data_IF_016793594046
#
_entry.id   IF_016793594046
#
_cell.length_a   1.000
_cell.length_b   1.000
_cell.length_c   1.000
_cell.angle_alpha   90.00
_cell.angle_beta   90.00
_cell.angle_gamma   90.00
#
_symmetry.space_group_name_H-M   'P 1'
#
loop_
_entity.id
_entity.type
_entity.pdbx_description
1 polymer ?
#
# COMPACT_ATOMS: atom_id res chain seq x y z
N UNK A 1 -37.19 5.69 21.36
CA UNK A 1 -36.43 7.28 20.67
C UNK A 1 -35.81 7.89 20.08
N UNK A 2 -36.14 8.36 18.71
CA UNK A 2 -36.06 8.84 17.53
C UNK A 2 -34.64 9.88 18.12
N UNK A 3 -33.72 9.44 17.65
CA UNK A 3 -32.08 10.16 18.37
C UNK A 3 -31.93 11.53 17.44
N UNK A 4 -32.81 12.78 17.74
CA UNK A 4 -32.40 14.17 17.03
C UNK A 4 -30.72 14.37 16.72
N UNK A 5 -30.31 14.15 15.63
CA UNK A 5 -29.05 14.96 15.52
C UNK A 5 -29.03 16.31 15.17
N UNK A 6 -28.20 16.84 16.19
CA UNK A 6 -28.09 18.36 16.18
C UNK A 6 -27.97 19.07 14.71
N UNK A 7 -28.86 19.89 14.46
CA UNK A 7 -29.17 20.89 13.06
C UNK A 7 -27.46 21.44 12.80
N UNK A 8 -26.21 21.65 13.99
CA UNK A 8 -24.96 22.43 13.88
C UNK A 8 -24.18 21.32 13.52
N UNK A 9 -24.06 20.25 13.61
CA UNK A 9 -22.76 19.33 13.44
C UNK A 9 -22.58 19.45 11.84
N UNK A 10 -21.78 20.67 11.23
CA UNK A 10 -21.03 20.77 9.52
C UNK A 10 -20.20 19.24 9.82
N UNK A 11 -20.93 18.44 9.65
CA UNK A 11 -19.96 17.16 8.95
C UNK A 11 -19.12 17.69 7.53
N UNK A 12 -18.02 18.59 7.69
CA UNK A 12 -16.86 18.28 6.35
C UNK A 12 -15.99 17.35 5.99
N UNK A 13 -16.40 15.73 5.99
CA UNK A 13 -16.00 14.98 5.41
C UNK A 13 -16.92 13.85 4.71
N UNK A 14 -16.21 13.62 3.57
CA UNK A 14 -16.61 12.54 2.99
C UNK A 14 -15.83 10.91 2.94
N UNK A 15 -15.76 10.61 4.15
CA UNK A 15 -15.32 9.53 3.86
C UNK A 15 -15.56 8.23 3.18
N UNK A 16 -14.21 8.16 2.71
CA UNK A 16 -14.19 7.53 1.17
C UNK A 16 -14.82 5.66 1.90
N UNK A 17 -15.81 5.10 0.76
CA UNK A 17 -16.15 3.89 1.08
C UNK A 17 -15.05 2.91 1.16
N UNK A 18 -14.96 2.06 2.32
CA UNK A 18 -14.05 1.21 2.45
C UNK A 18 -14.14 -0.03 1.58
N UNK A 19 -15.35 -0.07 1.21
CA UNK A 19 -15.62 -1.43 -0.35
C UNK A 19 -15.58 -0.97 -1.70
N UNK A 20 -15.14 0.24 -1.46
CA UNK A 20 -14.44 1.01 -3.01
C UNK A 20 -13.29 -0.07 -3.66
N UNK A 21 -14.52 -1.03 -4.99
CA UNK A 21 -13.71 -1.76 -5.35
C UNK A 21 -12.68 -0.37 -6.08
N UNK A 22 -11.09 -0.87 -6.12
CA UNK A 22 -10.39 -0.53 -6.60
C UNK A 22 -10.14 -2.39 -7.25
N UNK A 23 -10.02 -2.29 -8.83
CA UNK A 23 -9.82 -3.49 -9.70
C UNK A 23 -10.02 -4.99 -9.43
N UNK A 24 -10.39 -6.08 -10.01
CA UNK A 24 -10.59 -7.02 -9.44
C UNK A 24 -9.16 -7.33 -9.40
N UNK A 25 -7.95 -7.54 -8.50
CA UNK A 25 -6.41 -8.07 -8.31
C UNK A 25 -6.15 -9.15 -8.75
N UNK A 26 -7.33 -10.46 -8.80
CA UNK A 26 -7.06 -11.47 -9.34
C UNK A 26 -7.10 -11.33 -10.77
N UNK A 27 -7.63 -11.11 -11.74
CA UNK A 27 -7.70 -10.81 -12.97
C UNK A 27 -6.25 -10.52 -13.57
N UNK A 28 -5.74 -9.36 -12.77
CA UNK A 28 -4.34 -8.95 -12.82
C UNK A 28 -3.22 -10.17 -12.86
N UNK A 29 -3.03 -10.76 -11.73
CA UNK A 29 -2.25 -11.69 -11.55
C UNK A 29 -2.31 -12.83 -12.19
N UNK A 30 -3.83 -13.57 -12.80
CA UNK A 30 -4.18 -14.35 -13.70
C UNK A 30 -3.43 -13.60 -15.01
N UNK A 31 -4.06 -12.66 -15.43
CA UNK A 31 -2.96 -12.20 -16.66
C UNK A 31 -1.24 -12.13 -16.49
N UNK A 32 -0.95 -11.40 -15.57
CA UNK A 32 0.16 -12.01 -15.48
C UNK A 32 0.90 -13.06 -15.36
N UNK A 33 0.72 -14.40 -14.63
CA UNK A 33 0.60 -15.16 -14.26
C UNK A 33 0.48 -15.90 -16.31
N UNK A 34 -0.69 -15.63 -17.01
CA UNK A 34 -0.72 -16.17 -18.49
C UNK A 34 0.16 -15.08 -19.19
N UNK A 35 0.89 -14.31 -19.32
CA UNK A 35 1.81 -13.32 -19.85
C UNK A 35 3.15 -13.71 -19.66
N UNK A 36 3.04 -14.64 -18.32
CA UNK A 36 4.57 -14.89 -18.48
C UNK A 36 4.48 -16.17 -18.68
N UNK A 37 3.92 -16.70 -18.83
CA UNK A 37 3.76 -18.28 -19.52
C UNK A 37 3.66 -18.32 -21.00
N UNK A 38 3.06 -17.42 -21.41
CA UNK A 38 2.95 -17.12 -22.52
C UNK A 38 4.27 -16.86 -23.52
N UNK A 39 5.36 -15.65 -22.47
CA UNK A 39 6.78 -15.05 -22.62
C UNK A 39 7.23 -15.92 -22.79
N UNK A 40 8.85 -16.28 -23.41
CA UNK A 40 9.64 -17.52 -23.94
C UNK A 40 10.56 -17.94 -22.51
N UNK A 41 9.65 -17.68 -21.30
CA UNK A 41 10.51 -18.42 -20.28
C UNK A 41 10.40 -20.04 -20.54
N UNK A 42 11.34 -20.93 -19.96
CA UNK A 42 11.89 -21.81 -19.86
C UNK A 42 10.96 -22.70 -19.08
N UNK A 43 10.40 -24.12 -18.68
CA UNK A 43 9.77 -25.00 -17.66
C UNK A 43 10.37 -24.44 -16.27
N UNK A 44 11.73 -24.94 -16.65
CA UNK A 44 12.79 -23.93 -15.04
C UNK A 44 12.82 -22.84 -14.65
N UNK A 45 12.54 -22.03 -15.94
CA UNK A 45 11.93 -20.35 -15.05
C UNK A 45 10.90 -19.96 -14.36
N UNK A 46 9.85 -20.85 -14.90
CA UNK A 46 8.53 -20.59 -14.27
C UNK A 46 7.91 -20.98 -13.06
N UNK A 47 8.96 -22.56 -12.91
CA UNK A 47 9.02 -23.01 -11.66
C UNK A 47 9.84 -22.38 -10.85
N UNK A 48 10.88 -21.35 -10.81
CA UNK A 48 11.35 -20.41 -10.54
C UNK A 48 10.59 -19.06 -9.67
N UNK A 49 9.94 -18.74 -10.39
CA UNK A 49 8.90 -17.69 -10.78
C UNK A 49 7.76 -17.83 -10.04
N UNK A 50 6.91 -19.14 -10.61
CA UNK A 50 5.80 -19.67 -9.73
C UNK A 50 5.25 -19.13 -8.03
N UNK A 51 6.30 -19.24 -7.22
CA UNK A 51 6.13 -19.11 -5.67
C UNK A 51 6.33 -18.14 -5.70
N UNK A 52 7.05 -16.96 -6.35
CA UNK A 52 7.17 -15.74 -5.94
C UNK A 52 5.70 -14.79 -6.63
N UNK A 53 5.33 -15.39 -7.88
CA UNK A 53 3.77 -14.63 -8.31
C UNK A 53 3.12 -14.94 -7.51
N UNK A 54 3.53 -15.90 -6.56
CA UNK A 54 1.57 -16.52 -5.64
C UNK A 54 2.19 -15.75 -4.60
N UNK A 55 3.15 -15.53 -3.94
CA UNK A 55 3.47 -15.02 -2.75
C UNK A 55 2.88 -13.53 -3.37
N UNK A 56 3.41 -12.61 -4.60
CA UNK A 56 3.07 -11.54 -4.92
C UNK A 56 1.38 -11.26 -4.35
N UNK A 57 0.23 -12.37 -4.96
CA UNK A 57 -0.99 -12.31 -5.00
C UNK A 57 -1.30 -11.95 -3.15
N UNK A 58 -0.31 -13.15 -2.25
CA UNK A 58 -0.79 -13.27 -1.19
C UNK A 58 -0.60 -11.62 -0.61
N UNK A 59 0.45 -11.29 -0.67
CA UNK A 59 0.75 -9.66 0.06
C UNK A 59 0.17 -8.77 -0.71
N UNK A 60 -0.15 -8.84 -1.97
CA UNK A 60 -1.64 -7.64 -2.28
C UNK A 60 -2.60 -7.63 -1.76
N UNK A 61 -3.31 -8.91 -1.52
CA UNK A 61 -4.21 -9.61 -0.87
C UNK A 61 -4.23 -8.89 0.51
N UNK A 62 -3.17 -9.45 1.22
CA UNK A 62 -3.08 -8.97 2.70
C UNK A 62 -2.94 -7.41 2.90
N UNK A 63 -2.35 -7.02 1.79
CA UNK A 63 -2.28 -5.32 2.02
C UNK A 63 -3.45 -4.90 1.74
N UNK A 64 -4.45 -5.40 1.06
CA UNK A 64 -5.86 -4.79 1.01
C UNK A 64 -6.92 -5.10 2.18
N UNK A 65 -6.61 -6.48 2.90
CA UNK A 65 -7.42 -6.72 3.58
C UNK A 65 -6.98 -5.65 5.08
N UNK A 66 -5.62 -5.68 5.49
CA UNK A 66 -5.27 -4.20 6.14
C UNK A 66 -5.80 -3.34 5.91
N UNK A 67 -5.92 -2.72 4.71
CA UNK A 67 -6.24 -1.54 4.59
C UNK A 67 -8.01 -1.48 4.49
N UNK A 68 -8.60 -2.55 4.54
CA UNK A 68 -10.24 -2.49 4.34
C UNK A 68 -10.52 -2.33 6.28
N UNK A 69 -9.88 -3.30 6.78
CA UNK A 69 -10.20 -3.32 8.23
C UNK A 69 -9.97 -2.05 8.79
N UNK A 70 -8.80 -0.93 8.32
CA UNK A 70 -8.22 -0.17 8.76
C UNK A 70 -9.44 0.92 8.57
N UNK A 71 -9.59 1.46 7.01
CA UNK A 71 -10.53 1.93 6.74
C UNK A 71 -12.37 2.20 7.85
N UNK A 72 -12.47 0.22 7.57
CA UNK A 72 -13.86 0.20 8.35
C UNK A 72 -13.55 0.65 10.24
N UNK A 73 -13.02 0.10 10.81
CA UNK A 73 -12.26 0.73 12.19
C UNK A 73 -12.33 2.20 12.38
N UNK A 74 -12.16 3.02 11.38
CA UNK A 74 -11.93 4.46 11.84
C UNK A 74 -12.58 4.92 11.22
N UNK A 75 -13.76 4.07 10.36
CA UNK A 75 -15.24 4.86 10.14
C UNK A 75 -15.77 4.60 11.48
N UNK A 76 -15.99 3.80 11.94
CA UNK A 76 -16.56 3.03 13.52
C UNK A 76 -16.45 3.86 14.54
N UNK A 77 -14.93 3.93 14.51
CA UNK A 77 -14.73 5.11 15.63
C UNK A 77 -15.16 6.28 15.37
N UNK A 78 -15.01 6.87 14.21
CA UNK A 78 -15.71 8.39 13.78
C UNK A 78 -16.99 8.34 13.96
N UNK A 79 -17.64 7.25 13.57
CA UNK A 79 -19.31 6.95 13.85
C UNK A 79 -19.45 7.06 15.62
N UNK A 80 -19.07 6.40 16.47
CA UNK A 80 -18.76 6.85 17.92
C UNK A 80 -18.65 7.88 18.52
N UNK A 81 -17.70 8.95 17.92
CA UNK A 81 -17.48 10.05 18.01
C UNK A 81 -18.12 11.03 18.38
N UNK A 82 -19.51 11.16 17.09
CA UNK A 82 -20.69 11.98 17.04
C UNK A 82 -21.16 12.04 18.09
N UNK A 83 -21.85 11.27 18.67
CA UNK A 83 -22.54 11.57 19.77
C UNK A 83 -21.86 11.94 21.41
N UNK A 84 -20.52 12.13 20.90
CA UNK A 84 -19.69 12.78 22.59
C UNK A 84 -19.59 14.30 22.19
N UNK A 85 -20.38 14.86 23.57
CA UNK A 85 -20.16 16.20 23.49
C UNK A 85 -18.64 17.02 23.05
N UNK A 86 -18.64 17.72 22.06
CA UNK A 86 -17.31 18.04 21.87
C UNK A 86 -16.51 19.00 23.17
N UNK A 87 -15.60 18.54 23.24
CA UNK A 87 -15.27 19.17 24.81
C UNK A 87 -14.70 20.21 24.46
N UNK A 88 -15.57 21.79 25.04
CA UNK A 88 -15.14 23.15 25.17
C UNK A 88 -13.50 23.10 25.93
N UNK A 89 -12.70 23.90 25.10
CA UNK A 89 -11.80 24.03 25.38
C UNK A 89 -10.27 23.37 24.49
N UNK A 90 -9.03 23.16 24.85
CA UNK A 90 -8.11 22.48 24.36
C UNK A 90 -8.33 21.47 23.58
N UNK A 91 -7.90 20.94 22.88
CA UNK A 91 -7.93 19.87 22.43
C UNK A 91 -7.64 18.23 22.88
N UNK A 92 -8.55 17.86 23.13
CA UNK A 92 -8.52 16.68 23.66
C UNK A 92 -8.45 15.05 22.36
N UNK A 93 -7.19 14.26 22.88
CA UNK A 93 -6.53 13.56 22.46
C UNK A 93 -7.60 12.17 22.74
N UNK A 94 -8.54 11.58 21.72
CA UNK A 94 -9.03 10.31 22.03
C UNK A 94 -8.05 9.08 21.93
N UNK A 95 -8.12 8.21 23.12
CA UNK A 95 -7.13 7.32 23.48
C UNK A 95 -6.66 6.61 21.97
N UNK A 96 -5.36 6.53 21.31
CA UNK A 96 -5.11 5.62 20.35
C UNK A 96 -5.66 4.14 20.09
N UNK A 97 -6.84 3.90 19.66
CA UNK A 97 -7.25 2.99 19.35
C UNK A 97 -6.17 2.03 18.74
N UNK A 98 -5.87 0.62 19.57
CA UNK A 98 -5.16 0.02 19.51
C UNK A 98 -5.33 -1.09 18.10
N UNK A 99 -6.63 -1.81 18.08
CA UNK A 99 -7.17 -2.33 16.58
C UNK A 99 -6.79 -1.76 15.41
N UNK A 100 -7.01 -0.32 15.18
CA UNK A 100 -7.17 0.68 14.46
C UNK A 100 -5.62 0.43 14.59
N UNK A 101 -4.49 0.75 15.55
CA UNK A 101 -2.98 0.58 15.37
C UNK A 101 -2.53 -0.30 14.57
N UNK A 102 -2.63 -1.76 15.21
CA UNK A 102 -1.96 -2.79 14.69
C UNK A 102 -2.78 -3.06 12.71
N UNK A 103 -4.11 -2.67 12.46
CA UNK A 103 -4.13 -2.71 11.19
C UNK A 103 -3.23 -1.87 10.32
N UNK A 104 -3.09 -0.47 10.88
CA UNK A 104 -2.22 0.39 10.06
C UNK A 104 -0.15 -0.19 9.96
N UNK A 105 -0.26 -0.46 11.03
CA UNK A 105 1.54 -1.11 11.49
C UNK A 105 1.43 -2.35 10.01
N UNK A 106 0.16 -3.51 10.25
CA UNK A 106 0.36 -4.48 9.44
C UNK A 106 0.01 -4.08 7.86
N UNK A 107 -0.84 -2.73 7.53
CA UNK A 107 -0.46 -2.51 6.49
C UNK A 107 0.93 -1.69 5.54
N UNK A 108 1.52 -1.19 6.57
CA UNK A 108 3.07 -0.87 6.02
C UNK A 108 3.62 -1.93 5.93
N UNK A 109 3.77 -2.81 7.11
CA UNK A 109 4.86 -3.57 6.75
C UNK A 109 4.71 -4.77 5.93
N UNK A 110 2.90 -4.89 5.31
CA UNK A 110 2.97 -5.62 4.09
C UNK A 110 3.07 -5.34 3.00
N UNK A 111 2.83 -3.88 2.93
CA UNK A 111 3.99 -2.91 1.66
C UNK A 111 5.36 -3.53 1.21
N UNK A 112 6.37 -3.50 2.81
CA UNK A 112 7.42 -3.96 2.65
C UNK A 112 7.66 -5.08 1.85
N UNK A 113 7.35 -6.16 3.02
CA UNK A 113 7.04 -7.36 2.20
C UNK A 113 6.40 -7.43 0.60
N UNK A 114 5.66 -7.10 0.24
CA UNK A 114 5.52 -6.64 -1.59
C UNK A 114 6.73 -6.34 -2.03
N UNK A 115 7.26 -5.13 -1.77
CA UNK A 115 8.26 -4.70 -2.25
C UNK A 115 9.28 -5.93 -2.42
N UNK A 116 9.76 -6.64 -0.89
CA UNK A 116 11.25 -7.56 -1.59
C UNK A 116 10.46 -8.28 -2.18
N UNK A 117 9.43 -9.07 -1.95
CA UNK A 117 8.50 -10.20 -3.43
C UNK A 117 8.70 -9.76 -4.79
N UNK A 118 8.42 -8.35 -5.00
CA UNK A 118 9.07 -7.57 -6.41
C UNK A 118 10.33 -7.73 -6.67
N UNK A 119 10.86 -7.20 -5.75
CA UNK A 119 12.57 -7.54 -5.97
C UNK A 119 13.03 -8.79 -6.12
N UNK A 120 13.08 -9.81 -5.65
CA UNK A 120 13.02 -11.19 -5.91
C UNK A 120 12.45 -11.26 -7.56
N UNK A 121 11.21 -11.01 -7.53
CA UNK A 121 10.72 -11.20 -9.29
C UNK A 121 11.96 -10.64 -10.02
N UNK A 122 12.42 -9.18 -9.77
CA UNK A 122 13.46 -8.70 -10.89
C UNK A 122 14.44 -9.09 -10.43
N UNK A 123 15.41 -9.65 -9.53
CA UNK A 123 16.43 -10.43 -9.48
C UNK A 123 16.12 -11.93 -10.52
N UNK A 124 15.32 -12.68 -10.11
CA UNK A 124 14.84 -13.98 -11.46
C UNK A 124 15.21 -13.35 -12.59
N UNK A 125 14.15 -12.36 -13.18
CA UNK A 125 14.51 -11.90 -14.61
C UNK A 125 15.39 -11.01 -15.08
N UNK A 126 16.21 -10.98 -14.04
CA UNK A 126 18.02 -10.34 -14.64
C UNK A 126 19.05 -11.45 -14.47
N UNK A 127 18.31 -12.40 -13.94
CA UNK A 127 19.37 -13.84 -13.16
C UNK A 127 20.58 -13.28 -12.72
N UNK A 128 20.00 -12.41 -11.69
CA UNK A 128 21.19 -11.88 -10.68
C UNK A 128 20.52 -13.23 -8.97
N UNK A 129 21.40 -12.73 -8.07
CA UNK A 129 21.21 -13.89 -6.83
C UNK A 129 19.74 -12.67 -6.25
N UNK A 130 19.37 -13.61 -5.79
CA UNK A 130 17.99 -12.91 -4.56
C UNK A 130 18.34 -11.71 -3.90
N UNK A 131 17.76 -10.59 -3.77
CA UNK A 131 17.70 -9.05 -3.11
C UNK A 131 16.63 -8.83 -2.56
N UNK A 132 16.36 -8.21 -1.13
CA UNK A 132 15.63 -7.65 -1.02
C UNK A 132 15.48 -6.20 -1.91
N UNK A 133 14.61 -5.37 -1.29
CA UNK A 133 14.27 -4.40 -2.54
C UNK A 133 15.16 -3.43 -2.22
N UNK A 134 16.14 -3.26 -1.08
CA UNK A 134 16.49 -2.29 -1.00
C UNK A 134 18.44 -2.72 -1.29
N UNK A 135 18.76 -4.01 -1.80
CA UNK A 135 19.92 -4.05 -2.03
C UNK A 135 19.81 -4.46 -3.75
N UNK A 136 18.60 -4.69 -4.08
CA UNK A 136 18.24 -4.59 -5.34
C UNK A 136 18.42 -3.14 -5.88
N UNK A 137 18.08 -2.17 -5.89
CA UNK A 137 18.03 -0.91 -5.80
C UNK A 137 19.36 -0.42 -6.20
N UNK A 138 20.15 -0.62 -5.20
CA UNK A 138 21.93 -0.54 -5.33
C UNK A 138 22.39 -1.46 -5.92
N UNK A 139 22.13 -2.58 -6.53
CA UNK A 139 22.58 -2.99 -7.86
C UNK A 139 21.91 -2.49 -9.21
N UNK A 140 21.19 -2.39 -9.54
CA UNK A 140 20.61 -1.17 -10.69
C UNK A 140 21.31 -0.08 -10.76
N UNK A 141 21.55 0.46 -9.45
CA UNK A 141 22.50 1.65 -9.81
C UNK A 141 23.70 1.25 -10.14
N UNK A 142 24.38 0.31 -9.23
CA UNK A 142 26.00 0.02 -9.80
C UNK A 142 25.79 -0.49 -12.08
N UNK A 143 24.57 -0.84 -12.15
CA UNK A 143 24.56 -0.81 -13.88
C UNK A 143 23.79 -0.09 -14.65
N UNK A 144 23.97 0.44 -15.52
CA UNK A 144 23.40 1.62 -16.29
C UNK A 144 22.93 1.14 -17.71
N UNK A 145 22.72 -0.72 -17.74
CA UNK A 145 22.61 -0.59 -19.40
C UNK A 145 21.35 -1.81 -19.52
N UNK A 146 20.75 -1.47 -20.76
CA UNK A 146 20.02 -2.43 -20.84
C UNK A 146 18.62 -2.68 -20.75
N UNK A 147 17.73 -3.76 -20.14
CA UNK A 147 16.75 -3.87 -19.24
C UNK A 147 17.49 -3.51 -17.40
N UNK A 148 18.40 -3.40 -17.31
CA UNK A 148 18.53 -2.70 -15.86
C UNK A 148 18.36 -1.30 -16.05
N UNK A 149 18.61 -0.39 -16.98
CA UNK A 149 18.62 0.89 -17.04
C UNK A 149 16.51 1.26 -16.67
N UNK A 150 15.71 0.27 -18.17
CA UNK A 150 14.18 0.37 -17.77
C UNK A 150 13.46 0.45 -16.53
N UNK A 151 14.16 -0.79 -15.65
CA UNK A 151 14.22 -1.11 -14.39
C UNK A 151 14.42 -0.24 -13.72
N UNK A 152 15.25 0.32 -13.65
CA UNK A 152 16.21 1.63 -12.35
C UNK A 152 15.27 2.77 -12.76
N UNK A 153 14.69 3.05 -14.04
CA UNK A 153 14.12 4.40 -14.49
C UNK A 153 12.69 4.58 -13.35
N UNK A 154 12.30 3.11 -13.70
CA UNK A 154 10.41 2.70 -12.97
C UNK A 154 11.29 3.26 -11.18
N UNK A 155 12.71 2.59 -11.01
CA UNK A 155 12.65 2.63 -9.37
C UNK A 155 12.76 4.33 -9.00
N UNK A 156 13.44 4.84 -9.47
CA UNK A 156 13.61 6.27 -9.59
C UNK A 156 12.61 7.07 -9.44
N UNK A 157 11.85 6.49 -10.21
CA UNK A 157 10.28 7.42 -10.21
C UNK A 157 9.49 7.49 -8.90
N UNK A 158 9.46 6.47 -8.16
CA UNK A 158 9.24 6.06 -7.03
C UNK A 158 10.16 6.51 -5.48
N UNK A 159 11.00 6.79 -5.92
CA UNK A 159 12.23 6.92 -5.25
C UNK A 159 11.87 7.53 -3.70
N UNK A 160 10.73 9.21 -3.95
CA UNK A 160 10.53 9.35 -3.06
C UNK A 160 9.62 8.90 -2.16
N UNK A 161 8.47 7.83 -2.75
CA UNK A 161 7.98 7.54 -2.31
C UNK A 161 8.23 6.01 -1.21
N UNK A 162 9.48 5.23 -1.72
CA UNK A 162 10.29 4.07 -1.30
C UNK A 162 10.56 5.08 -0.40
N UNK A 163 11.21 5.84 0.09
CA UNK A 163 11.61 6.49 1.49
C UNK A 163 10.83 6.95 2.26
N UNK A 164 9.63 7.59 2.00
CA UNK A 164 8.17 7.96 3.00
C UNK A 164 7.64 7.08 3.69
N UNK A 165 7.65 5.87 2.76
CA UNK A 165 7.17 4.50 3.30
C UNK A 165 8.20 3.59 4.43
N UNK A 166 9.63 3.60 3.97
CA UNK A 166 10.61 3.15 4.96
C UNK A 166 10.78 3.94 6.31
N UNK A 167 10.66 5.22 5.88
CA UNK A 167 11.22 6.31 7.40
C UNK A 167 9.47 5.90 8.44
N UNK A 168 8.56 5.44 7.62
CA UNK A 168 7.19 5.24 8.48
C UNK A 168 7.36 3.82 9.05
N UNK A 169 7.84 3.31 8.50
CA UNK A 169 8.25 1.50 9.23
C UNK A 169 9.05 1.49 9.97
N UNK A 170 9.90 2.21 9.64
CA UNK A 170 11.30 2.26 11.06
C UNK A 170 10.66 3.08 12.12
N UNK A 171 9.77 4.38 12.32
CA UNK A 171 9.27 4.84 13.07
C UNK A 171 8.40 4.31 14.00
N UNK A 172 7.43 3.33 13.15
CA UNK A 172 6.97 2.27 13.45
C UNK A 172 7.45 1.17 14.39
N UNK A 173 8.30 0.60 14.16
CA UNK A 173 9.30 -0.35 15.01
C UNK A 173 9.95 0.16 15.96
N UNK A 174 10.52 0.96 15.75
CA UNK A 174 11.38 1.87 17.02
C UNK A 174 10.85 2.63 17.86
N UNK A 175 9.84 3.65 17.43
CA UNK A 175 9.14 4.58 18.60
C UNK A 175 7.85 3.70 18.89
N UNK A 176 7.21 2.93 18.28
CA UNK A 176 5.69 2.46 17.71
C UNK A 176 5.04 3.90 17.38
N UNK A 177 3.63 3.56 16.68
CA UNK A 177 3.02 4.72 15.94
C UNK A 177 2.40 5.76 17.16
N UNK A 178 2.75 5.70 17.85
CA UNK A 178 2.77 6.85 19.04
C UNK A 178 3.05 7.96 18.61
N UNK A 179 4.06 8.61 18.12
CA UNK A 179 4.40 9.55 17.49
C UNK A 179 4.11 10.22 16.21
N UNK A 180 4.02 9.30 15.50
CA UNK A 180 3.59 9.29 14.01
C UNK A 180 1.81 9.58 14.04
N UNK A 181 1.36 8.60 14.34
CA UNK A 181 -0.32 8.65 14.23
C UNK A 181 -0.67 9.17 15.42
N UNK A 182 -1.60 10.25 15.42
CA UNK A 182 -2.56 10.98 16.22
C UNK A 182 -4.25 10.38 15.73
N UNK A 183 -4.69 10.18 17.24
CA UNK A 183 -5.54 9.59 17.05
C UNK A 183 -7.13 10.63 17.09
N UNK A 184 -8.33 10.54 17.29
CA UNK A 184 -9.49 11.80 16.74
C UNK A 184 -9.01 12.88 17.74
N UNK A 185 -8.98 13.61 17.26
CA UNK A 185 -9.12 14.86 18.60
C UNK A 185 -10.32 15.57 17.97
N UNK A 186 -10.86 16.27 19.44
CA UNK A 186 -12.01 17.05 19.59
C UNK A 186 -11.42 18.66 19.88
N UNK A 187 -11.88 19.46 18.79
CA UNK A 187 -11.32 20.99 18.96
C UNK A 187 -12.41 21.65 18.51
N UNK A 188 -12.88 22.67 19.54
CA UNK A 188 -13.72 24.04 19.12
C UNK A 188 -15.25 23.28 18.85
N UNK A 189 -15.76 22.18 19.07
CA UNK A 189 -16.56 21.51 18.47
C UNK A 189 -17.15 20.35 17.54
N UNK A 190 -15.90 20.49 16.89
CA UNK A 190 -15.28 19.83 15.89
C UNK A 190 -14.17 18.17 16.05
N UNK A 191 -14.41 17.54 15.43
CA UNK A 191 -14.22 16.16 15.59
C UNK A 191 -13.20 15.96 14.38
N UNK A 192 -12.17 16.16 14.66
CA UNK A 192 -10.62 16.17 13.33
C UNK A 192 -10.62 14.45 13.40
N UNK A 193 -10.09 14.24 11.93
CA UNK A 193 -10.02 12.73 11.88
C UNK A 193 -7.92 12.69 11.97
N UNK A 194 -7.78 11.27 12.55
CA UNK A 194 -6.81 10.91 12.72
C UNK A 194 -5.97 10.81 12.11
N UNK A 195 -4.47 11.20 11.95
CA UNK A 195 -3.46 11.80 10.91
C UNK A 195 -2.40 11.01 11.38
N UNK A 196 -1.48 11.29 10.10
CA UNK A 196 -0.59 10.56 10.62
C UNK A 196 0.01 11.41 9.54
N UNK A 197 1.52 11.68 10.32
CA UNK A 197 2.13 13.27 10.11
C UNK A 197 1.00 14.20 9.29
N UNK A 198 1.81 15.02 8.13
CA UNK A 198 0.48 16.38 7.63
C UNK A 198 -0.77 15.57 7.27
N UNK A 199 -0.85 14.50 6.92
CA UNK A 199 -1.96 13.63 6.26
C UNK A 199 -3.14 12.96 7.07
N UNK A 200 -4.33 13.06 6.24
CA UNK A 200 -4.70 12.38 7.09
C UNK A 200 -4.89 10.57 7.21
N UNK A 201 -4.95 9.74 8.15
CA UNK A 201 -4.78 8.55 7.79
C UNK A 201 -5.27 7.69 6.96
N UNK A 202 -6.65 8.47 6.42
CA UNK A 202 -7.65 7.90 5.18
C UNK A 202 -6.66 7.87 4.50
N UNK A 203 -6.70 9.30 3.86
CA UNK A 203 -5.36 10.06 2.78
C UNK A 203 -4.65 9.17 2.35
N UNK A 204 -3.53 8.84 3.46
CA UNK A 204 -2.40 7.91 3.27
C UNK A 204 -2.48 6.52 2.70
N UNK A 205 -4.02 5.99 3.97
CA UNK A 205 -3.77 4.29 2.76
C UNK A 205 -3.96 4.45 1.84
N UNK A 206 -4.84 5.12 0.75
CA UNK A 206 -5.56 5.28 -0.16
C UNK A 206 -4.05 5.64 -1.13
N UNK A 207 -3.31 6.93 -0.68
CA UNK A 207 -1.69 7.34 -1.43
C UNK A 207 -1.01 6.00 -1.52
N UNK A 208 -1.18 4.99 -0.23
CA UNK A 208 0.25 4.46 -0.52
C UNK A 208 -0.27 3.29 -1.42
N UNK A 209 -1.62 2.72 -1.12
CA UNK A 209 -2.06 1.63 -2.40
C UNK A 209 -2.03 2.26 -3.69
N UNK A 210 -2.06 3.31 -3.96
CA UNK A 210 -2.19 3.77 -5.25
C UNK A 210 -0.79 3.90 -6.08
N UNK A 211 0.31 3.74 -5.22
CA UNK A 211 1.92 3.65 -5.12
C UNK A 211 2.20 2.74 -5.81
N UNK A 212 1.76 1.69 -4.78
CA UNK A 212 1.89 0.52 -5.03
C UNK A 212 1.21 -0.14 -6.00
N UNK A 213 0.12 0.34 -6.68
CA UNK A 213 -0.56 -0.76 -7.47
C UNK A 213 0.63 0.03 -8.50
N UNK A 214 0.67 1.14 -9.26
CA UNK A 214 1.17 2.02 -9.77
C UNK A 214 2.61 1.40 -10.45
N UNK A 215 3.38 1.42 -9.29
CA UNK A 215 4.64 0.42 -9.44
C UNK A 215 4.89 -0.73 -9.71
N UNK A 216 3.37 -1.53 -9.23
CA UNK A 216 3.43 -2.83 -9.45
C UNK A 216 3.12 -3.00 -11.04
N UNK A 217 1.84 -2.31 -11.55
CA UNK A 217 1.79 -2.35 -13.02
C UNK A 217 2.79 -2.02 -13.47
N UNK A 218 3.67 -0.65 -13.45
CA UNK A 218 4.67 -0.59 -13.93
C UNK A 218 6.00 -1.62 -14.39
N UNK A 219 6.04 -1.96 -13.09
CA UNK A 219 7.23 -2.88 -13.41
C UNK A 219 7.33 -4.35 -13.82
N UNK A 220 5.90 -4.80 -12.91
CA UNK A 220 5.66 -6.53 -14.08
C UNK A 220 5.60 -6.65 -15.36
N UNK A 221 4.55 -5.92 -16.27
CA UNK A 221 5.04 -6.03 -17.89
C UNK A 221 6.60 -5.81 -18.64
N UNK A 222 7.32 -4.79 -17.67
CA UNK A 222 8.80 -4.88 -18.36
C UNK A 222 9.32 -6.69 -18.23
N UNK A 223 8.85 -6.98 -16.94
CA UNK A 223 9.35 -8.78 -16.36
C UNK A 223 8.45 -9.93 -17.81
N UNK A 224 7.76 -9.19 -18.04
CA UNK A 224 7.01 -10.05 -19.34
C UNK A 224 6.30 -8.96 -20.13
N UNK A 225 7.11 -8.70 -21.32
CA UNK A 225 6.83 -8.00 -22.41
C UNK A 225 5.84 -9.02 -23.12
N UNK A 226 4.30 -8.39 -23.32
CA UNK A 226 3.39 -9.15 -24.29
C UNK A 226 4.08 -9.25 -25.73
N UNK A 227 3.95 -10.63 -26.03
CA UNK A 227 4.23 -11.16 -27.28
C UNK A 227 3.59 -10.28 -28.38
N UNK A 228 3.18 -9.29 -28.71
CA UNK A 228 2.36 -9.29 -30.06
C UNK A 228 2.93 -10.26 -31.36
N UNK A 229 1.11 -11.18 -31.23
CA UNK A 229 1.45 -12.54 -31.79
C UNK A 229 1.42 -11.37 -33.18
N UNK A 230 2.54 -11.77 -34.12
CA UNK A 230 2.46 -11.65 -35.57
C UNK A 230 1.48 -12.22 -35.60
N UNK A 231 0.57 -11.92 -36.03
CA UNK A 231 -0.36 -12.52 -37.29
C UNK A 231 0.26 -12.81 -38.62
N UNK A 232 1.41 -13.44 -38.53
CA UNK A 232 1.16 -14.30 -40.40
C UNK A 232 1.05 -15.35 -40.30
N UNK A 233 -0.08 -15.72 -40.42
CA UNK A 233 -0.41 -16.35 -41.88
C UNK A 233 -2.20 -16.49 -42.05
#
# INVERSE_FOLDING_TARGET
MDRVIPSNIKLSVHMVNPNQEFQPFNEIIEELVIRAWKSKITENQMAKLSPYLTNLKDQLNAIRYHQRQFLFRLRLLYLEQIPLEPIRGNASVVMIDIPLRCELESFVSKIRSCLDVIAKLVSCYLNAKEMTHGALLRHLESSNKGSKKNILTIYHRNLGWFKETKELRDKIIHDGTFNAFRGFEHENGLISQPKLNDFTAEHFCFKQWKQLWSFTNDVLPLLYPVQEMNEKH
#
